data_IF_166759096484
#
_entry.id   IF_166759096484
#
_cell.length_a   1.000
_cell.length_b   1.000
_cell.length_c   1.000
_cell.angle_alpha   90.00
_cell.angle_beta   90.00
_cell.angle_gamma   90.00
#
_symmetry.space_group_name_H-M   'P 1'
#
loop_
_entity.id
_entity.type
_entity.pdbx_description
1 polymer ?
#
# COMPACT_ATOMS: atom_id res chain seq x y z
N UNK A 1 5.51 0.08 14.48
CA UNK A 1 5.42 1.56 13.81
C UNK A 1 6.91 1.00 12.52
N UNK A 2 6.22 0.15 11.48
CA UNK A 2 6.56 -0.68 10.65
C UNK A 2 7.93 0.33 9.60
N UNK A 3 9.34 0.23 9.59
CA UNK A 3 10.07 0.29 8.45
C UNK A 3 10.14 -0.58 7.27
N UNK A 4 10.45 -0.28 6.56
CA UNK A 4 10.50 -1.24 5.50
C UNK A 4 12.08 -1.07 5.18
N UNK A 5 12.85 -1.72 5.71
CA UNK A 5 14.68 -1.59 5.54
C UNK A 5 14.99 -2.21 4.66
N UNK A 6 16.28 -1.61 3.50
CA UNK A 6 16.86 -1.91 2.75
C UNK A 6 17.80 -3.46 3.77
N UNK A 7 17.48 -4.33 2.66
CA UNK A 7 19.28 -5.01 2.36
C UNK A 7 19.49 -5.02 1.00
N UNK A 8 20.63 -4.48 1.19
CA UNK A 8 21.87 -4.65 0.11
C UNK A 8 22.33 -5.95 -0.12
N UNK A 9 21.46 -6.84 -1.25
CA UNK A 9 21.71 -8.03 -1.31
C UNK A 9 21.57 -7.63 -3.07
N UNK A 10 23.31 -7.95 -2.96
CA UNK A 10 23.31 -7.94 -4.64
C UNK A 10 24.21 -8.97 -4.86
N UNK A 11 23.39 -9.18 -6.04
CA UNK A 11 24.33 -10.19 -7.14
C UNK A 11 23.68 -10.66 -8.59
N UNK A 12 24.10 -10.29 -9.32
CA UNK A 12 24.74 -10.79 -10.46
C UNK A 12 23.84 -11.34 -12.02
N UNK A 13 24.01 -10.61 -13.22
CA UNK A 13 22.82 -10.61 -14.36
C UNK A 13 23.16 -11.96 -14.88
N UNK A 14 21.95 -12.63 -15.84
CA UNK A 14 22.21 -12.85 -17.09
C UNK A 14 20.66 -13.65 -17.54
N UNK A 15 20.55 -13.24 -18.63
CA UNK A 15 19.49 -13.25 -19.64
C UNK A 15 19.20 -14.84 -20.20
N UNK A 16 17.66 -14.90 -20.44
CA UNK A 16 17.85 -15.84 -21.56
C UNK A 16 15.91 -16.10 -22.00
N UNK A 17 15.80 -16.25 -23.37
CA UNK A 17 14.09 -15.72 -23.86
C UNK A 17 13.50 -17.55 -23.69
N UNK A 18 12.47 -17.05 -23.52
CA UNK A 18 10.70 -17.45 -24.83
C UNK A 18 10.54 -18.97 -24.89
N UNK A 19 9.77 -19.91 -25.23
CA UNK A 19 8.59 -19.66 -24.70
C UNK A 19 7.68 -21.05 -24.56
N UNK A 20 6.53 -21.04 -23.79
CA UNK A 20 5.35 -22.45 -24.23
C UNK A 20 4.22 -21.96 -23.29
N UNK A 21 2.81 -22.05 -23.47
CA UNK A 21 1.75 -21.16 -22.55
C UNK A 21 0.74 -22.25 -21.98
N UNK A 22 0.49 -22.06 -21.08
CA UNK A 22 -1.16 -22.46 -20.20
C UNK A 22 -1.50 -21.03 -19.66
N UNK A 23 -2.76 -20.92 -20.00
CA UNK A 23 -3.58 -19.81 -19.43
C UNK A 23 -3.67 -18.66 -18.17
N UNK A 24 -3.04 -17.82 -18.94
CA UNK A 24 -2.51 -16.24 -17.89
C UNK A 24 -3.35 -16.34 -17.01
N UNK A 25 -3.54 -16.44 -15.36
CA UNK A 25 -3.60 -15.40 -14.49
C UNK A 25 -3.23 -14.16 -14.49
N UNK A 26 -4.12 -13.41 -14.83
CA UNK A 26 -3.46 -12.19 -14.85
C UNK A 26 -2.22 -11.38 -14.76
N UNK A 27 -1.49 -10.98 -15.21
CA UNK A 27 0.12 -10.56 -14.87
C UNK A 27 0.41 -9.69 -14.57
N UNK A 28 -0.14 -8.98 -13.40
CA UNK A 28 0.14 -8.05 -12.46
C UNK A 28 1.17 -7.99 -11.62
N UNK A 29 2.27 -7.12 -12.06
CA UNK A 29 3.57 -6.94 -11.62
C UNK A 29 3.74 -7.60 -10.54
N UNK A 30 4.80 -8.60 -10.22
CA UNK A 30 5.31 -8.51 -8.80
C UNK A 30 4.80 -8.80 -7.44
N UNK A 31 3.66 -9.36 -7.33
CA UNK A 31 2.93 -9.31 -6.44
C UNK A 31 3.68 -10.45 -4.79
N UNK A 32 3.56 -9.22 -4.28
CA UNK A 32 4.63 -9.35 -2.60
C UNK A 32 3.60 -9.76 -1.84
N UNK A 33 3.85 -11.44 -1.83
CA UNK A 33 3.30 -12.14 -0.98
C UNK A 33 3.70 -12.05 0.61
N UNK A 34 2.91 -11.08 1.43
CA UNK A 34 3.65 -10.67 3.23
C UNK A 34 2.94 -11.53 3.57
N UNK A 35 3.17 -12.64 4.51
CA UNK A 35 2.27 -13.33 5.42
C UNK A 35 2.40 -12.71 7.11
N UNK A 36 1.32 -12.23 7.10
CA UNK A 36 1.18 -11.37 8.29
C UNK A 36 1.21 -12.84 9.41
N UNK A 37 1.54 -13.20 10.42
CA UNK A 37 1.03 -14.40 11.72
C UNK A 37 0.10 -13.93 11.99
N UNK A 38 -1.25 -14.55 11.67
CA UNK A 38 -1.56 -14.69 12.61
C UNK A 38 -1.34 -15.41 14.21
N UNK A 39 -1.87 -15.37 15.13
CA UNK A 39 -1.28 -16.26 16.20
C UNK A 39 -1.51 -17.92 16.15
N UNK A 40 -0.49 -18.83 15.73
CA UNK A 40 0.62 -18.55 16.86
C UNK A 40 2.09 -18.35 16.33
N UNK A 41 3.25 -18.20 16.97
CA UNK A 41 4.15 -18.74 16.95
C UNK A 41 5.11 -19.19 15.90
N UNK A 42 5.51 -18.03 14.86
CA UNK A 42 5.72 -18.92 13.62
C UNK A 42 7.82 -18.58 13.92
N UNK A 43 8.08 -17.91 14.89
CA UNK A 43 9.91 -18.14 14.80
C UNK A 43 9.73 -18.41 16.62
N UNK A 44 10.79 -18.64 16.27
CA UNK A 44 11.66 -19.02 18.13
C UNK A 44 13.03 -19.16 17.66
N UNK A 45 13.91 -18.49 19.11
CA UNK A 45 15.34 -18.59 19.26
C UNK A 45 16.01 -19.65 19.10
N UNK A 46 16.80 -19.65 18.39
CA UNK A 46 17.32 -21.73 17.72
C UNK A 46 18.58 -21.42 19.13
N UNK A 47 18.95 -22.94 19.77
CA UNK A 47 20.05 -22.36 20.63
C UNK A 47 21.25 -22.26 20.58
N UNK A 48 21.20 -22.55 18.60
CA UNK A 48 22.72 -22.74 17.80
C UNK A 48 22.88 -21.27 17.63
N UNK A 49 23.94 -20.43 18.05
CA UNK A 49 24.33 -19.00 17.61
C UNK A 49 23.04 -17.96 17.56
N UNK A 50 22.14 -18.10 18.09
CA UNK A 50 20.89 -16.79 18.73
C UNK A 50 20.29 -16.41 17.65
N UNK A 51 20.27 -17.50 16.29
CA UNK A 51 19.48 -17.33 15.07
C UNK A 51 17.94 -17.46 15.34
N UNK A 52 17.19 -16.54 14.03
CA UNK A 52 15.60 -16.88 14.21
C UNK A 52 15.32 -18.81 13.78
N UNK A 53 14.81 -19.18 14.29
CA UNK A 53 14.24 -20.05 13.81
C UNK A 53 12.70 -20.53 13.78
N UNK A 54 12.69 -20.59 12.14
CA UNK A 54 10.83 -21.12 12.18
C UNK A 54 10.52 -22.47 12.73
N UNK A 55 9.23 -22.07 13.40
CA UNK A 55 8.34 -23.20 13.96
C UNK A 55 8.10 -24.54 13.02
N UNK A 56 8.56 -25.77 13.27
CA UNK A 56 8.92 -26.72 12.46
C UNK A 56 7.20 -27.52 12.28
N UNK A 57 6.53 -27.26 13.24
CA UNK A 57 4.70 -27.46 13.42
C UNK A 57 4.27 -26.56 12.34
N UNK A 58 5.08 -25.36 11.73
CA UNK A 58 4.12 -25.06 11.31
C UNK A 58 4.50 -24.36 9.86
N UNK A 59 5.92 -24.57 9.32
CA UNK A 59 7.07 -24.65 8.94
C UNK A 59 7.76 -25.87 8.60
N UNK A 60 7.26 -26.87 8.49
CA UNK A 60 8.13 -28.60 8.99
C UNK A 60 9.12 -28.52 7.54
N UNK A 61 8.82 -27.57 6.42
CA UNK A 61 10.19 -28.12 5.39
C UNK A 61 11.01 -26.28 5.07
N UNK A 62 10.44 -25.59 6.48
CA UNK A 62 11.48 -24.16 6.24
C UNK A 62 10.59 -23.08 5.57
N UNK A 63 11.62 -22.09 6.00
CA UNK A 63 11.21 -20.82 4.94
C UNK A 63 11.99 -21.13 3.98
N UNK A 64 12.86 -21.71 3.74
CA UNK A 64 13.66 -21.29 2.06
C UNK A 64 12.73 -22.27 1.57
N UNK A 65 11.91 -23.35 2.07
CA UNK A 65 11.20 -24.07 0.93
C UNK A 65 10.32 -23.52 0.72
N UNK A 66 9.52 -22.92 1.21
CA UNK A 66 8.16 -21.55 1.11
C UNK A 66 8.60 -20.69 0.08
N UNK A 67 9.61 -20.02 0.26
CA UNK A 67 10.56 -18.97 -0.60
C UNK A 67 10.39 -19.70 -2.07
N UNK A 68 11.16 -20.80 -2.01
CA UNK A 68 11.54 -20.92 -3.62
C UNK A 68 9.69 -21.37 -3.89
N UNK A 69 9.53 -21.96 -3.41
CA UNK A 69 7.92 -22.26 -4.01
C UNK A 69 7.40 -20.98 -4.20
N UNK A 70 7.54 -20.07 -3.87
CA UNK A 70 6.61 -18.86 -3.92
C UNK A 70 7.24 -18.14 -5.29
N UNK A 71 8.81 -18.35 -5.26
CA UNK A 71 9.07 -17.73 -6.40
C UNK A 71 8.46 -18.75 -7.41
N UNK A 72 8.78 -19.91 -7.29
CA UNK A 72 8.13 -20.86 -8.49
C UNK A 72 6.84 -20.66 -9.39
N UNK A 73 6.31 -19.78 -8.73
CA UNK A 73 5.02 -19.04 -9.30
C UNK A 73 5.10 -17.71 -8.93
N UNK A 74 6.72 -17.26 -9.69
CA UNK A 74 6.72 -15.62 -9.87
C UNK A 74 6.41 -14.82 -9.18
N UNK A 75 5.87 -15.02 -7.93
CA UNK A 75 5.71 -14.17 -6.18
C UNK A 75 6.78 -13.60 -5.62
N UNK A 76 6.95 -12.83 -5.06
CA UNK A 76 7.71 -12.50 -4.01
C UNK A 76 7.42 -12.69 -2.40
N UNK A 77 8.32 -13.25 -1.72
CA UNK A 77 8.06 -13.52 -0.57
C UNK A 77 8.46 -12.48 0.73
N UNK A 78 7.50 -12.18 1.64
CA UNK A 78 7.56 -10.92 2.61
C UNK A 78 8.12 -12.14 3.71
N UNK A 79 8.88 -11.13 5.05
CA UNK A 79 8.70 -11.80 6.69
C UNK A 79 8.48 -10.59 6.96
N UNK A 80 8.14 -10.69 8.49
CA UNK A 80 8.29 -9.51 9.40
C UNK A 80 9.05 -9.87 10.50
N UNK A 81 9.19 -8.78 11.32
CA UNK A 81 9.80 -8.74 12.40
C UNK A 81 9.77 -7.62 13.85
N UNK A 82 10.59 -7.37 14.44
CA UNK A 82 10.31 -6.18 14.74
C UNK A 82 11.96 -5.47 15.31
N UNK A 83 11.58 -3.61 15.16
CA UNK A 83 13.16 -3.39 15.96
C UNK A 83 12.81 -3.26 17.70
N UNK A 84 12.13 -4.17 17.79
CA UNK A 84 12.02 -4.17 19.85
C UNK A 84 12.09 -5.91 20.33
N UNK A 85 12.53 -6.04 21.23
CA UNK A 85 12.91 -7.49 22.24
C UNK A 85 11.96 -8.57 21.41
N UNK A 86 10.71 -8.21 21.25
CA UNK A 86 9.58 -9.22 21.00
C UNK A 86 8.81 -8.32 19.74
N UNK A 87 8.15 -8.99 19.16
CA UNK A 87 7.34 -8.84 18.28
C UNK A 87 6.13 -8.19 19.38
N UNK A 88 5.07 -7.33 18.81
CA UNK A 88 3.61 -6.83 19.15
C UNK A 88 2.85 -7.73 19.89
N UNK A 89 2.92 -8.65 19.71
CA UNK A 89 1.87 -9.89 20.52
C UNK A 89 2.89 -10.66 21.71
N UNK A 90 4.15 -9.96 21.82
CA UNK A 90 5.21 -10.84 22.86
C UNK A 90 5.40 -11.97 23.05
N UNK A 91 5.12 -13.06 21.74
CA UNK A 91 5.31 -14.25 21.66
C UNK A 91 6.17 -14.80 21.26
N UNK A 92 6.81 -13.70 20.07
CA UNK A 92 7.53 -14.08 19.23
C UNK A 92 8.89 -13.27 19.68
N UNK A 93 10.36 -13.52 19.23
CA UNK A 93 11.29 -12.94 19.49
C UNK A 93 11.52 -12.26 18.46
N UNK A 94 11.54 -10.47 18.88
CA UNK A 94 12.30 -9.63 17.69
C UNK A 94 13.60 -9.02 17.46
N UNK A 95 14.18 -8.24 16.94
CA UNK A 95 15.49 -8.62 16.07
C UNK A 95 15.94 -7.03 16.78
N UNK A 96 16.00 -6.68 17.86
CA UNK A 96 16.23 -5.77 18.20
C UNK A 96 18.04 -6.16 19.40
N UNK A 97 19.13 -5.74 18.50
CA UNK A 97 20.83 -5.89 19.05
C UNK A 97 21.07 -7.54 18.03
N UNK A 98 19.86 -8.34 16.98
CA UNK A 98 20.18 -8.99 16.72
C UNK A 98 20.56 -8.95 14.90
N UNK A 99 20.26 -7.62 14.62
CA UNK A 99 19.99 -7.04 13.07
C UNK A 99 20.61 -7.34 12.00
N UNK A 100 21.62 -7.74 12.17
CA UNK A 100 22.88 -7.90 11.02
C UNK A 100 22.64 -9.87 10.60
N UNK A 101 22.53 -10.41 11.93
CA UNK A 101 22.39 -12.12 11.84
C UNK A 101 21.38 -12.58 11.58
N UNK A 102 20.11 -11.45 11.68
CA UNK A 102 18.66 -11.79 11.17
C UNK A 102 18.24 -11.32 10.17
N UNK A 103 19.35 -10.15 9.62
CA UNK A 103 19.01 -10.15 8.28
C UNK A 103 19.57 -11.31 6.87
N UNK A 104 20.67 -11.34 7.67
CA UNK A 104 21.65 -12.72 6.87
C UNK A 104 20.69 -13.63 7.12
N UNK A 105 20.00 -14.54 8.16
CA UNK A 105 18.98 -15.42 7.54
C UNK A 105 17.83 -15.07 7.07
N UNK A 106 16.95 -13.88 7.29
CA UNK A 106 16.57 -14.08 6.03
C UNK A 106 16.79 -13.69 4.35
N UNK A 107 18.26 -13.35 4.26
CA UNK A 107 18.94 -13.12 3.03
C UNK A 107 19.25 -14.51 2.75
N UNK A 108 19.42 -15.72 3.71
CA UNK A 108 20.00 -17.20 3.47
C UNK A 108 18.19 -18.00 2.75
N UNK A 109 16.86 -17.82 3.27
CA UNK A 109 15.65 -18.13 3.44
C UNK A 109 15.19 -17.71 1.99
N UNK A 110 15.88 -16.61 1.39
CA UNK A 110 15.20 -15.68 0.15
C UNK A 110 14.44 -15.06 0.67
N UNK A 111 14.20 -14.15 1.51
CA UNK A 111 13.26 -13.31 1.55
C UNK A 111 12.98 -12.00 0.67
N UNK A 112 12.54 -11.27 0.27
CA UNK A 112 12.45 -10.19 -0.72
C UNK A 112 11.95 -9.03 -0.16
N UNK A 113 11.14 -9.37 1.36
CA UNK A 113 10.49 -7.92 2.14
C UNK A 113 10.59 -8.22 3.08
N UNK A 114 10.74 -7.09 4.06
CA UNK A 114 10.58 -7.13 5.29
C UNK A 114 9.89 -5.91 6.00
N UNK A 115 8.63 -6.44 6.83
CA UNK A 115 7.94 -5.79 7.43
C UNK A 115 8.50 -5.27 9.27
N UNK A 116 9.35 -4.62 9.14
CA UNK A 116 9.82 -4.44 10.63
C UNK A 116 8.92 -3.45 11.30
N UNK A 117 8.26 -3.78 12.49
CA UNK A 117 7.85 -2.90 13.45
C UNK A 117 8.49 -2.89 14.50
N UNK A 118 8.06 -1.49 15.58
CA UNK A 118 8.47 -1.23 16.64
C UNK A 118 7.86 -1.28 17.82
N UNK A 119 7.42 -2.56 18.27
CA UNK A 119 6.72 -2.91 19.84
C UNK A 119 8.20 -2.98 20.51
N UNK A 120 7.56 -3.28 21.98
CA UNK A 120 8.54 -3.77 23.07
C UNK A 120 9.95 -3.72 22.83
N UNK A 121 10.18 -2.09 22.65
CA UNK A 121 11.75 -1.53 22.60
C UNK A 121 11.75 -1.03 24.03
N UNK A 122 13.41 -0.93 23.72
CA UNK A 122 14.16 -0.51 25.13
C UNK A 122 13.78 0.96 25.72
N UNK A 123 13.19 1.66 24.83
CA UNK A 123 12.71 3.18 25.08
C UNK A 123 14.35 3.67 24.30
N UNK A 124 15.18 3.47 23.96
CA UNK A 124 16.27 4.26 23.28
C UNK A 124 16.25 4.84 22.77
N UNK A 125 16.63 6.25 22.23
CA UNK A 125 16.24 7.71 21.36
C UNK A 125 16.25 7.80 19.89
N UNK A 126 14.78 7.88 19.47
CA UNK A 126 15.04 8.05 18.15
C UNK A 126 15.62 8.21 17.09
N UNK A 127 16.99 8.79 17.76
CA UNK A 127 18.65 9.41 16.28
C UNK A 127 19.15 7.81 16.22
N UNK A 128 18.96 6.37 17.20
CA UNK A 128 19.37 5.23 16.88
C UNK A 128 18.53 4.75 16.51
N UNK A 129 17.06 4.25 16.07
CA UNK A 129 15.72 3.40 15.42
C UNK A 129 15.15 4.24 14.63
N UNK A 130 14.88 5.92 14.58
CA UNK A 130 14.12 6.34 13.76
C UNK A 130 13.06 7.59 14.74
N UNK A 131 13.05 8.35 14.50
CA UNK A 131 11.61 9.27 14.96
C UNK A 131 10.13 8.91 14.93
N UNK A 132 9.43 9.15 15.48
CA UNK A 132 8.01 8.95 15.05
C UNK A 132 7.19 9.23 14.34
N UNK A 133 8.21 10.24 13.06
CA UNK A 133 7.54 11.18 11.75
C UNK A 133 8.22 10.35 11.10
N UNK A 134 7.93 9.10 10.43
CA UNK A 134 9.31 8.69 9.54
C UNK A 134 9.03 9.03 8.03
N UNK A 135 8.11 9.84 7.83
CA UNK A 135 7.98 10.22 6.92
C UNK A 135 9.19 11.52 6.38
N UNK A 136 9.71 11.90 7.41
CA UNK A 136 11.05 13.00 7.49
C UNK A 136 12.38 12.39 7.21
N UNK A 137 12.36 11.20 7.28
CA UNK A 137 13.67 10.12 7.33
C UNK A 137 13.41 8.81 6.82
N UNK A 138 12.50 8.32 6.88
CA UNK A 138 12.63 7.11 5.78
C UNK A 138 13.09 6.98 4.97
N UNK A 139 13.03 7.46 3.47
CA UNK A 139 12.96 7.64 2.38
C UNK A 139 15.20 7.50 2.33
N UNK A 140 15.83 7.52 3.65
CA UNK A 140 16.96 7.44 3.46
C UNK A 140 17.53 5.97 3.88
N UNK A 141 16.43 5.29 4.40
CA UNK A 141 16.82 3.72 5.09
C UNK A 141 16.18 2.52 4.90
N UNK A 142 14.68 3.33 3.84
CA UNK A 142 13.73 2.55 3.42
C UNK A 142 12.43 2.55 2.49
N UNK A 143 12.07 1.81 1.71
CA UNK A 143 11.18 2.00 0.58
C UNK A 143 9.80 1.62 0.97
N UNK A 144 9.11 2.09 2.22
CA UNK A 144 8.25 2.52 2.84
C UNK A 144 7.73 2.91 4.39
N UNK A 145 6.92 3.51 4.79
CA UNK A 145 7.06 3.72 6.46
C UNK A 145 5.50 4.09 6.83
N UNK A 146 5.45 3.20 7.81
CA UNK A 146 3.69 3.40 8.15
C UNK A 146 3.77 4.55 8.70
N UNK A 147 2.78 5.74 8.01
CA UNK A 147 3.05 7.24 8.88
C UNK A 147 1.31 6.98 10.15
N UNK A 148 0.52 6.07 9.93
CA UNK A 148 -0.40 5.91 10.93
C UNK A 148 -0.21 4.82 11.70
N UNK A 149 -1.48 4.57 13.22
CA UNK A 149 -1.54 4.20 13.66
C UNK A 149 -2.15 2.46 12.90
N UNK A 150 -2.49 1.48 13.23
CA UNK A 150 -3.15 0.50 12.16
C UNK A 150 -4.68 0.77 11.70
N UNK A 151 -4.89 0.53 10.83
CA UNK A 151 -6.45 0.37 10.15
C UNK A 151 -6.82 -0.88 10.70
N UNK A 152 -8.42 -0.03 10.85
CA UNK A 152 -9.59 -1.27 11.39
C UNK A 152 -10.59 -0.85 10.34
N UNK A 153 -11.76 -2.11 9.95
CA UNK A 153 -12.29 -2.13 9.30
C UNK A 153 -13.93 -1.47 9.28
N UNK A 154 -13.64 -0.16 9.62
CA UNK A 154 -14.75 1.22 9.54
C UNK A 154 -14.37 2.09 8.63
N UNK A 155 -15.19 3.35 8.39
CA UNK A 155 -15.17 4.01 7.67
C UNK A 155 -14.35 4.85 7.95
N UNK A 156 -14.55 5.25 9.50
CA UNK A 156 -14.19 6.14 10.30
C UNK A 156 -12.68 5.93 10.07
N UNK A 157 -11.98 4.93 10.61
CA UNK A 157 -10.68 4.20 10.47
C UNK A 157 -10.02 4.70 9.72
N UNK A 158 -10.66 4.16 8.50
CA UNK A 158 -10.22 4.25 6.89
C UNK A 158 -10.04 6.16 6.58
N UNK A 159 -11.08 6.45 6.86
CA UNK A 159 -10.89 8.14 6.36
C UNK A 159 -9.67 9.17 7.66
N UNK A 160 -9.90 8.11 8.80
CA UNK A 160 -8.92 8.99 9.22
C UNK A 160 -7.07 8.67 9.24
N UNK A 161 -6.91 7.59 8.41
CA UNK A 161 -5.92 6.62 7.93
C UNK A 161 -5.25 7.95 7.11
N UNK A 162 -6.35 8.19 6.03
CA UNK A 162 -6.05 9.13 5.11
C UNK A 162 -5.64 10.62 5.12
N UNK A 163 -6.62 11.22 6.20
CA UNK A 163 -5.98 12.32 6.78
C UNK A 163 -4.99 12.37 7.56
N UNK A 164 -4.41 11.46 8.08
CA UNK A 164 -2.86 11.50 8.22
C UNK A 164 -1.98 11.11 7.64
N UNK A 165 -2.11 10.62 6.77
CA UNK A 165 -1.68 9.85 5.78
C UNK A 165 -1.15 11.60 4.88
N UNK A 166 -2.11 11.83 4.44
CA UNK A 166 -1.97 13.22 4.03
C UNK A 166 -1.05 14.22 3.72
N UNK A 167 -1.11 14.40 5.19
CA UNK A 167 -0.03 15.37 5.71
C UNK A 167 1.74 15.22 5.45
N UNK A 168 1.62 14.16 4.89
CA UNK A 168 3.09 13.81 4.23
C UNK A 168 3.06 13.31 2.77
N UNK A 169 2.69 13.82 2.57
CA UNK A 169 2.20 13.70 0.54
C UNK A 169 3.32 14.08 -0.19
N UNK A 170 3.96 15.36 0.24
CA UNK A 170 4.95 15.95 0.09
C UNK A 170 6.62 15.16 0.25
N UNK A 171 6.48 14.19 0.74
CA UNK A 171 7.66 13.51 1.29
C UNK A 171 7.72 12.00 0.42
N UNK A 172 6.87 11.59 0.24
CA UNK A 172 6.22 10.38 -0.86
C UNK A 172 7.09 10.68 -2.06
N UNK A 173 7.59 9.69 -2.40
CA UNK A 173 8.39 9.64 -4.14
C UNK A 173 9.23 8.37 -4.34
N UNK A 174 9.34 8.06 -5.74
CA UNK A 174 9.90 7.17 -6.25
C UNK A 174 10.93 6.44 -5.22
N UNK A 175 10.94 5.46 -4.88
CA UNK A 175 11.65 4.61 -4.07
C UNK A 175 11.63 4.94 -2.75
N UNK A 176 10.43 5.93 -1.87
CA UNK A 176 10.14 5.94 -0.78
C UNK A 176 8.56 6.51 -0.33
N UNK A 177 8.09 5.59 -0.04
CA UNK A 177 6.09 5.91 0.08
C UNK A 177 5.60 5.89 1.27
N UNK A 178 4.77 7.07 1.62
CA UNK A 178 4.20 6.93 3.07
C UNK A 178 3.32 5.87 3.02
N UNK A 179 2.87 4.49 3.85
CA UNK A 179 2.23 3.42 4.55
C UNK A 179 1.06 4.23 5.37
N UNK A 180 -0.32 3.78 4.29
CA UNK A 180 -1.33 4.68 5.31
C UNK A 180 -2.05 2.60 6.26
N UNK A 181 -1.25 1.93 5.85
CA UNK A 181 -1.59 0.35 6.51
C UNK A 181 -2.73 -0.45 4.89
N UNK A 182 -2.95 -1.76 5.51
CA UNK A 182 -3.71 -2.24 4.53
C UNK A 182 -5.26 -2.07 4.30
N UNK A 183 -5.40 -2.82 3.04
CA UNK A 183 -6.77 -2.74 2.57
C UNK A 183 -7.87 -3.78 3.47
N UNK A 184 -8.58 -3.47 3.94
CA UNK A 184 -9.91 -4.12 4.71
C UNK A 184 -10.84 -4.50 3.33
N UNK A 185 -10.59 -4.24 2.33
CA UNK A 185 -11.52 -4.63 1.14
C UNK A 185 -11.81 -5.95 0.98
N UNK A 186 -12.92 -6.60 1.15
CA UNK A 186 -13.44 -7.38 1.51
C UNK A 186 -13.59 -8.60 2.95
N UNK A 187 -13.19 -7.74 3.69
CA UNK A 187 -13.03 -8.04 5.65
C UNK A 187 -14.92 -7.81 6.56
N UNK A 188 -15.47 -7.01 5.31
CA UNK A 188 -17.02 -7.26 5.93
C UNK A 188 -17.80 -6.21 6.72
N UNK A 189 -16.64 -5.22 7.24
CA UNK A 189 -17.32 -4.24 8.02
C UNK A 189 -17.87 -2.73 7.45
N UNK A 190 -17.31 -2.75 5.67
CA UNK A 190 -17.37 -1.70 5.43
C UNK A 190 -18.39 -1.98 4.01
N UNK A 191 -19.50 -0.99 3.43
CA UNK A 191 -19.98 -1.32 1.94
C UNK A 191 -18.88 -1.05 0.61
N UNK A 192 -19.70 -1.49 -0.16
CA UNK A 192 -18.80 -1.14 -1.61
C UNK A 192 -18.12 -0.07 -1.36
N UNK A 193 -19.04 0.88 -1.62
CA UNK A 193 -18.89 2.37 -1.71
C UNK A 193 -17.67 2.68 -0.67
N UNK A 194 -17.95 2.50 0.19
CA UNK A 194 -16.77 2.91 1.41
C UNK A 194 -15.47 2.60 1.15
N UNK A 195 -15.32 1.61 0.81
CA UNK A 195 -13.52 1.34 0.65
C UNK A 195 -12.47 2.33 -0.80
N UNK A 196 -11.71 2.84 -0.33
CA UNK A 196 -11.41 4.08 -0.76
C UNK A 196 -9.61 3.95 -0.81
N UNK A 197 -8.26 3.16 -0.31
CA UNK A 197 -7.12 3.01 -0.05
C UNK A 197 -6.59 1.62 0.28
N UNK A 198 -4.97 1.70 0.22
CA UNK A 198 -4.26 1.36 -0.98
C UNK A 198 -3.94 0.50 -0.37
N UNK A 199 -2.88 -0.75 -1.55
CA UNK A 199 -3.08 -1.92 -2.33
C UNK A 199 -2.08 -2.97 -1.53
N UNK A 200 -2.38 -3.12 -0.44
CA UNK A 200 -1.47 -4.33 0.45
C UNK A 200 -2.87 -4.90 0.66
N UNK A 201 -3.46 -6.45 -0.01
CA UNK A 201 -4.83 -7.08 0.56
C UNK A 201 -4.51 -7.34 1.99
N UNK A 202 -5.50 -7.31 2.45
CA UNK A 202 -5.78 -7.40 4.17
C UNK A 202 -7.00 -8.43 4.22
N UNK A 203 -7.65 -8.99 3.20
CA UNK A 203 -8.33 -10.04 3.52
C UNK A 203 -8.20 -11.42 2.83
N UNK A 204 -9.20 -12.16 2.72
CA UNK A 204 -9.14 -14.03 2.67
C UNK A 204 -8.70 -14.13 0.98
N UNK A 205 -8.17 -14.52 0.41
CA UNK A 205 -7.97 -14.48 -0.76
C UNK A 205 -8.34 -15.55 -1.47
N UNK A 206 -8.84 -16.80 -0.78
CA UNK A 206 -9.08 -18.18 -1.08
C UNK A 206 -10.60 -17.70 -1.31
N UNK A 207 -11.41 -16.71 -0.32
CA UNK A 207 -12.74 -16.97 -0.40
C UNK A 207 -13.46 -15.11 -0.70
N UNK A 208 -13.12 -14.52 -1.82
CA UNK A 208 -13.41 -13.43 -2.23
C UNK A 208 -14.68 -13.09 -2.94
N UNK A 209 -15.49 -12.31 -2.69
CA UNK A 209 -16.74 -12.11 -3.12
C UNK A 209 -16.50 -11.69 -4.92
N UNK A 210 -16.93 -11.76 -5.63
CA UNK A 210 -17.44 -10.96 -7.25
C UNK A 210 -16.76 -9.23 -6.94
N UNK A 211 -17.31 -9.07 -6.13
CA UNK A 211 -17.55 -7.09 -5.55
C UNK A 211 -16.21 -6.85 -5.38
N UNK A 212 -15.87 -7.97 -4.21
CA UNK A 212 -14.08 -7.54 -3.76
C UNK A 212 -13.12 -7.83 -5.13
N UNK A 213 -13.47 -8.76 -5.76
CA UNK A 213 -12.50 -9.19 -6.85
C UNK A 213 -12.66 -7.83 -7.70
N UNK A 214 -13.62 -6.90 -8.17
CA UNK A 214 -13.94 -5.94 -8.64
C UNK A 214 -12.95 -4.91 -8.19
N UNK A 215 -12.87 -4.48 -7.02
CA UNK A 215 -12.34 -3.37 -6.27
C UNK A 215 -11.37 -4.07 -6.58
N UNK A 216 -10.61 -4.46 -5.70
CA UNK A 216 -8.81 -5.30 -5.53
C UNK A 216 -8.15 -5.12 -7.47
N UNK A 217 -8.85 -5.65 -8.38
CA UNK A 217 -8.29 -6.37 -9.80
C UNK A 217 -8.68 -4.78 -10.59
N UNK A 218 -9.17 -3.77 -10.11
CA UNK A 218 -9.39 -2.52 -10.89
C UNK A 218 -7.81 -2.10 -11.57
N UNK A 219 -8.04 -2.20 -12.99
CA UNK A 219 -6.64 -2.20 -13.63
C UNK A 219 -6.86 -0.67 -13.43
N UNK A 220 -7.03 0.43 -13.81
CA UNK A 220 -7.10 2.00 -13.95
C UNK A 220 -6.79 2.53 -12.43
N UNK A 221 -7.18 1.92 -11.62
CA UNK A 221 -6.95 2.42 -10.04
C UNK A 221 -5.68 2.13 -9.72
N UNK A 222 -5.45 0.58 -10.24
CA UNK A 222 -3.48 0.31 -9.74
C UNK A 222 -3.17 1.21 -10.65
N UNK A 223 -3.34 1.25 -11.96
CA UNK A 223 -2.51 2.34 -12.68
C UNK A 223 -2.52 3.57 -12.31
N UNK A 224 -3.05 4.20 -11.97
CA UNK A 224 -2.94 5.61 -10.88
C UNK A 224 -2.22 4.90 -9.79
N UNK A 225 -2.37 4.29 -9.32
CA UNK A 225 -1.12 3.77 -8.09
C UNK A 225 0.25 3.44 -8.48
N UNK A 226 0.15 2.81 -9.93
CA UNK A 226 2.24 3.17 -10.24
C UNK A 226 2.70 3.58 -11.23
N UNK A 227 1.38 4.64 -11.37
CA UNK A 227 1.98 6.07 -12.31
C UNK A 227 3.71 6.29 -12.30
N UNK A 228 4.33 6.50 -13.08
CA UNK A 228 5.51 6.71 -13.02
C UNK A 228 5.91 8.32 -12.73
N UNK A 229 5.01 8.91 -12.44
CA UNK A 229 5.09 10.55 -12.04
C UNK A 229 5.54 10.12 -10.42
N UNK A 230 5.48 9.20 -10.16
CA UNK A 230 5.48 8.99 -8.54
C UNK A 230 4.54 9.85 -7.92
N UNK A 231 4.11 11.00 -7.91
CA UNK A 231 3.27 11.85 -6.95
C UNK A 231 2.21 11.55 -6.10
N UNK A 232 2.25 11.28 -4.71
CA UNK A 232 0.80 11.18 -4.17
C UNK A 232 0.13 12.41 -4.53
N UNK A 233 -1.09 12.05 -4.27
CA UNK A 233 -2.26 13.02 -4.53
C UNK A 233 -2.38 13.30 -2.95
N UNK A 234 -3.37 14.77 -2.85
CA UNK A 234 -3.72 15.86 -1.69
C UNK A 234 -5.14 15.84 -1.69
N UNK A 235 -5.92 16.23 -0.66
CA UNK A 235 -6.53 17.05 -0.53
C UNK A 235 -6.72 18.55 -0.89
N UNK A 236 -7.20 18.90 -1.85
CA UNK A 236 -7.16 20.10 -2.32
C UNK A 236 -8.24 20.78 -2.24
N UNK A 237 -9.34 20.34 -1.87
CA UNK A 237 -10.32 21.46 -1.02
C UNK A 237 -11.28 20.63 -0.04
N UNK A 238 -11.92 20.96 0.74
CA UNK A 238 -12.93 20.11 1.85
C UNK A 238 -13.36 21.54 2.24
N UNK A 239 -15.18 20.82 1.86
CA UNK A 239 -15.82 22.00 2.29
C UNK A 239 -17.23 20.97 3.40
N UNK A 240 -16.82 21.24 4.27
CA UNK A 240 -17.59 20.41 5.32
C UNK A 240 -17.10 18.93 5.69
N UNK A 241 -18.39 17.95 5.21
CA UNK A 241 -17.48 16.43 4.97
C UNK A 241 -17.87 16.08 3.12
N UNK A 242 -17.68 16.96 2.60
CA UNK A 242 -17.34 17.04 0.41
C UNK A 242 -15.89 17.05 0.37
N UNK A 243 -14.95 16.56 0.09
CA UNK A 243 -13.55 16.48 -0.27
C UNK A 243 -13.54 16.45 -1.85
N UNK A 244 -12.39 17.04 -2.16
CA UNK A 244 -11.64 17.01 -3.75
C UNK A 244 -10.10 16.74 -3.17
N UNK A 245 -9.58 15.67 -3.80
CA UNK A 245 -8.42 14.81 -3.90
C UNK A 245 -8.12 15.19 -4.97
N UNK A 246 -6.63 15.35 -5.57
CA UNK A 246 -6.37 15.50 -6.66
C UNK A 246 -4.39 15.69 -6.31
N UNK A 247 -3.84 14.41 -7.51
CA UNK A 247 -2.25 14.07 -7.90
C UNK A 247 -2.46 14.38 -9.07
N UNK A 248 -1.36 14.83 -10.11
CA UNK A 248 -0.84 14.98 -11.42
C UNK A 248 -0.15 13.32 -11.12
N UNK A 249 -0.65 12.80 -12.63
CA UNK A 249 0.32 12.22 -13.25
C UNK A 249 0.78 12.18 -14.56
N UNK A 250 1.57 11.05 -14.85
CA UNK A 250 2.59 11.17 -16.42
C UNK A 250 1.65 11.51 -17.38
N UNK A 251 2.11 12.13 -18.22
CA UNK A 251 1.70 12.69 -19.95
C UNK A 251 0.46 13.78 -19.64
N UNK A 252 1.09 14.67 -17.99
CA UNK A 252 -0.08 15.95 -18.41
C UNK A 252 -1.31 15.92 -17.78
N UNK A 253 -1.81 14.41 -17.25
CA UNK A 253 -2.97 13.83 -16.76
C UNK A 253 -2.95 14.15 -15.23
N UNK A 254 -3.99 14.57 -14.80
CA UNK A 254 -4.69 14.30 -13.10
C UNK A 254 -5.51 13.54 -12.79
N UNK A 255 -5.03 12.65 -11.85
CA UNK A 255 -6.03 11.84 -10.79
C UNK A 255 -6.94 12.58 -9.64
N UNK A 256 -8.54 12.43 -9.99
CA UNK A 256 -9.02 13.10 -9.16
C UNK A 256 -10.13 12.28 -8.36
N UNK A 257 -9.91 12.43 -7.03
CA UNK A 257 -10.93 11.58 -6.29
C UNK A 257 -11.83 12.60 -5.65
N UNK A 258 -13.60 12.52 -5.75
CA UNK A 258 -14.29 13.56 -5.05
C UNK A 258 -14.79 12.52 -3.71
N UNK A 259 -14.70 12.58 -2.72
CA UNK A 259 -15.42 11.82 -1.50
C UNK A 259 -16.50 12.72 -0.97
N UNK A 260 -17.54 12.11 -0.74
CA UNK A 260 -18.44 12.42 0.20
C UNK A 260 -18.34 11.40 1.60
N UNK A 261 -17.98 12.44 2.70
CA UNK A 261 -18.01 11.75 4.17
C UNK A 261 -19.35 11.73 4.99
N UNK A 262 -20.21 13.05 4.45
CA UNK A 262 -21.32 13.24 4.53
C UNK A 262 -22.78 11.90 4.97
N UNK A 263 -23.96 12.37 5.41
CA UNK A 263 -24.70 11.15 5.89
C UNK A 263 -25.71 11.89 4.61
N UNK A 264 -25.29 12.57 3.45
CA UNK A 264 -26.59 12.53 2.20
C UNK A 264 -25.88 12.64 0.88
N UNK A 265 -26.93 12.17 0.20
CA UNK A 265 -26.55 12.32 -0.92
C UNK A 265 -26.62 13.83 -1.62
N UNK A 266 -24.76 13.97 -1.74
CA UNK A 266 -24.32 15.30 -2.75
C UNK A 266 -23.46 15.48 -3.83
N UNK A 267 -23.73 16.62 -4.42
CA UNK A 267 -22.85 17.40 -5.97
C UNK A 267 -21.52 18.28 -5.13
N UNK A 268 -20.24 16.92 -5.77
CA UNK A 268 -19.05 17.61 -5.30
C UNK A 268 -18.43 18.14 -6.72
N UNK A 269 -18.00 19.52 -6.84
CA UNK A 269 -17.25 20.05 -8.02
C UNK A 269 -15.85 20.05 -7.61
N UNK A 270 -15.03 19.56 -8.62
CA UNK A 270 -13.60 19.83 -8.76
C UNK A 270 -13.39 20.92 -10.05
N UNK A 271 -13.15 22.47 -9.72
CA UNK A 271 -12.40 23.29 -9.81
C UNK A 271 -11.45 23.31 -10.40
N UNK A 272 -10.98 23.40 -11.92
CA UNK A 272 -9.53 23.72 -12.62
C UNK A 272 -8.66 24.17 -11.90
N UNK A 273 -9.00 25.61 -11.42
CA UNK A 273 -8.00 26.08 -10.20
C UNK A 273 -7.31 25.26 -8.87
N UNK A 274 -8.09 24.30 -8.34
CA UNK A 274 -8.17 23.40 -7.49
C UNK A 274 -7.27 22.54 -7.61
N UNK A 275 -7.23 21.87 -8.57
CA UNK A 275 -6.09 20.52 -8.86
C UNK A 275 -5.06 20.66 -10.43
N UNK A 276 -4.75 22.35 -10.45
CA UNK A 276 -3.69 22.66 -11.21
C UNK A 276 -3.69 22.34 -12.26
N UNK A 277 -5.03 22.41 -13.31
CA UNK A 277 -5.35 22.48 -15.04
C UNK A 277 -5.97 23.98 -14.90
N UNK A 278 -5.07 24.12 -15.89
CA UNK A 278 -5.77 26.12 -16.56
C UNK A 278 -6.72 25.77 -16.36
N UNK A 279 -7.85 27.33 -16.17
CA UNK A 279 -9.09 27.36 -16.25
C UNK A 279 -10.01 26.90 -17.56
N UNK A 280 -9.09 27.83 -18.26
CA UNK A 280 -9.97 27.54 -20.03
C UNK A 280 -9.34 26.11 -20.73
N UNK A 281 -8.74 25.43 -20.39
CA UNK A 281 -8.63 24.02 -20.68
C UNK A 281 -9.73 23.38 -20.92
N UNK A 282 -10.09 22.58 -22.26
CA UNK A 282 -11.00 21.61 -22.53
C UNK A 282 -10.21 20.42 -21.95
N UNK A 283 -11.36 19.44 -21.32
CA UNK A 283 -10.99 18.38 -20.62
C UNK A 283 -11.63 17.07 -20.73
N UNK A 284 -11.03 16.20 -21.03
CA UNK A 284 -11.59 14.84 -21.24
C UNK A 284 -10.99 14.06 -19.54
N UNK A 285 -12.48 13.45 -19.24
CA UNK A 285 -12.48 12.91 -18.38
C UNK A 285 -12.77 11.22 -18.56
N UNK A 286 -11.92 10.49 -17.56
CA UNK A 286 -12.38 9.10 -17.54
C UNK A 286 -12.64 8.45 -16.34
N UNK A 287 -13.86 7.91 -16.45
CA UNK A 287 -14.40 7.28 -14.76
C UNK A 287 -13.90 5.81 -14.47
N UNK A 288 -12.85 5.97 -13.98
CA UNK A 288 -12.07 4.98 -13.65
C UNK A 288 -12.86 3.55 -13.19
N UNK A 289 -14.12 3.24 -11.92
CA UNK A 289 -15.03 2.88 -11.46
C UNK A 289 -16.06 1.95 -12.34
N UNK A 290 -16.35 3.02 -13.59
CA UNK A 290 -17.19 2.70 -15.05
C UNK A 290 -16.47 2.19 -16.21
N UNK A 291 -14.88 2.38 -16.30
CA UNK A 291 -14.09 1.81 -17.07
C UNK A 291 -14.22 2.68 -18.23
N UNK A 292 -14.97 3.85 -18.00
CA UNK A 292 -15.66 4.61 -19.26
C UNK A 292 -14.99 5.90 -19.70
N UNK A 293 -14.82 6.70 -20.61
CA UNK A 293 -14.64 8.03 -20.68
C UNK A 293 -16.07 8.93 -20.76
N UNK A 294 -15.89 10.30 -20.68
CA UNK A 294 -17.57 10.72 -20.30
C UNK A 294 -17.46 11.53 -22.01
N UNK A 295 -18.46 11.31 -22.24
CA UNK A 295 -19.11 11.94 -23.85
C UNK A 295 -18.76 13.86 -23.71
N UNK A 296 -19.04 13.85 -22.30
CA UNK A 296 -18.81 15.49 -22.16
C UNK A 296 -17.37 15.94 -22.70
N UNK A 297 -17.26 17.24 -22.72
CA UNK A 297 -15.93 17.64 -22.43
C UNK A 297 -16.45 18.60 -21.58
N UNK A 298 -15.31 19.21 -20.99
CA UNK A 298 -15.19 19.68 -19.24
C UNK A 298 -14.61 20.80 -19.20
N UNK A 299 -15.03 22.12 -19.22
CA UNK A 299 -14.54 23.69 -18.89
C UNK A 299 -14.49 23.78 -17.68
N UNK A 300 -13.36 24.50 -16.74
CA UNK A 300 -13.48 24.99 -15.96
C UNK A 300 -13.79 23.91 -14.46
N UNK A 301 -14.38 22.97 -14.66
CA UNK A 301 -14.67 22.19 -13.52
C UNK A 301 -15.45 20.94 -14.29
N UNK A 302 -15.44 19.68 -13.07
CA UNK A 302 -15.96 18.71 -13.43
C UNK A 302 -16.72 18.51 -12.01
N UNK A 303 -18.20 18.55 -12.48
CA UNK A 303 -19.46 17.46 -11.02
C UNK A 303 -19.68 16.53 -10.84
N UNK A 304 -19.76 16.19 -10.05
CA UNK A 304 -20.52 14.86 -9.75
C UNK A 304 -21.24 14.38 -8.79
N UNK A 305 -22.24 14.06 -8.05
CA UNK A 305 -23.19 13.61 -7.61
C UNK A 305 -22.94 11.92 -7.03
N UNK A 306 -23.04 11.92 -5.75
CA UNK A 306 -22.34 10.29 -4.95
C UNK A 306 -23.44 10.30 -3.50
N UNK A 307 -23.59 9.10 -3.14
CA UNK A 307 -24.33 8.66 -2.01
C UNK A 307 -23.66 8.86 -0.76
N UNK A 308 -24.40 8.75 0.12
CA UNK A 308 -23.16 9.14 1.53
C UNK A 308 -22.19 7.80 2.09
N UNK A 309 -21.05 8.72 2.28
CA UNK A 309 -20.22 7.52 2.26
C UNK A 309 -19.55 6.64 1.03
N UNK A 310 -19.39 7.61 -0.30
CA UNK A 310 -19.46 7.33 -1.74
C UNK A 310 -18.12 7.96 -1.86
N UNK A 311 -17.35 7.42 -2.75
CA UNK A 311 -16.38 8.45 -3.64
C UNK A 311 -16.64 8.15 -5.04
N UNK A 312 -15.82 9.33 -6.31
CA UNK A 312 -15.53 8.46 -7.63
C UNK A 312 -14.63 9.29 -8.12
N UNK A 313 -14.17 8.53 -8.86
CA UNK A 313 -12.66 8.97 -9.53
C UNK A 313 -12.65 8.88 -10.96
N UNK A 314 -12.12 9.83 -11.09
CA UNK A 314 -11.53 10.38 -12.85
C UNK A 314 -9.80 10.72 -12.89
N UNK A 315 -9.95 9.70 -14.20
CA UNK A 315 -8.21 10.64 -14.94
C UNK A 315 -8.88 11.75 -15.72
N UNK A 316 -8.40 12.45 -15.54
CA UNK A 316 -8.68 14.17 -16.10
C UNK A 316 -7.33 14.14 -17.37
N UNK A 317 -8.03 14.74 -18.69
CA UNK A 317 -6.63 14.83 -19.80
C UNK A 317 -6.77 15.89 -20.41
N UNK A 318 -5.87 17.26 -20.20
CA UNK A 318 -6.49 18.35 -20.94
C UNK A 318 -5.98 17.92 -22.27
N UNK A 319 -6.80 18.58 -23.51
CA UNK A 319 -6.88 18.52 -24.43
C UNK A 319 -6.29 19.40 -26.04
N UNK A 320 -5.86 20.74 -24.64
CA UNK A 320 -6.07 21.72 -25.40
C UNK A 320 -5.25 22.76 -24.55
#
# INVERSE_FOLDING_TARGET
MAAVVRNNIQSSSDAISSPMALPSLLPWGNQLLLKRPPPPLCFSVGQARGNLVPKKSTFPSGIKALADYVHSKGLKLGIYSDAGYFTGSKTMPGSLGHEENDAKTFASWGIDYLKYDNCNNDGSKPTVRGDMHPALWGAEVGNSWRTTNDITDTWESMVSRADMNEYYAELARPGGWNDPDMLEVGNGGMTKDEYIAPLLIGCDVRNMTKETMQILANTEVIAVNQDPLGVQAKKVRMEGDLEVWAGPLSDYRVAVLLVNRGPRRTSIAAHWDDIGIPPKSVVMARDVWEHKTLKTLFVGNLTATMDSHACKMYILKPIS
#
